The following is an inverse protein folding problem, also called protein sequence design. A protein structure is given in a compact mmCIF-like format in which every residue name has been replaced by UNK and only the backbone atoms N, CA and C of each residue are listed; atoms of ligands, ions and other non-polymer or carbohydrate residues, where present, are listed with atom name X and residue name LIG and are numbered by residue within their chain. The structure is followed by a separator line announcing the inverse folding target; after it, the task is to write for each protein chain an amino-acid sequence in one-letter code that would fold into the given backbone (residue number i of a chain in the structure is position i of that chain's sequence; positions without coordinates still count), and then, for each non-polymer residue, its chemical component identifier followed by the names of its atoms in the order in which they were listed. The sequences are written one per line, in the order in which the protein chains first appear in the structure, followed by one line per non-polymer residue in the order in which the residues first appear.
data_IF_480389663535
#
_entry.id   IF_480389663535
#
_cell.length_a   1.000
_cell.length_b   1.000
_cell.length_c   1.000
_cell.angle_alpha   90.00
_cell.angle_beta   90.00
_cell.angle_gamma   90.00
#
_symmetry.space_group_name_H-M   'P 1'
#
loop_
_entity.id
_entity.type
_entity.pdbx_description
1 polymer ?
#
# COMPACT_ATOMS: atom_id res chain seq x y z
N UNK A 1 -20.72 16.03 -10.62
CA UNK A 1 -20.31 16.76 -9.13
C UNK A 1 -19.42 17.57 -9.60
N UNK A 2 -19.86 19.65 -9.38
CA UNK A 2 -18.70 20.29 -9.49
C UNK A 2 -17.14 20.12 -8.81
N UNK A 3 -16.31 20.55 -9.93
CA UNK A 3 -15.16 20.22 -9.71
C UNK A 3 -14.81 21.41 -7.62
N UNK A 4 -14.90 20.19 -6.86
CA UNK A 4 -13.73 21.64 -5.51
C UNK A 4 -12.52 21.20 -6.16
N UNK A 5 -11.91 22.50 -6.63
CA UNK A 5 -10.45 22.45 -6.71
C UNK A 5 -10.36 22.19 -5.63
N UNK A 6 -9.28 21.37 -6.05
CA UNK A 6 -8.19 20.68 -4.83
C UNK A 6 -7.21 21.63 -4.52
N UNK A 7 -7.66 21.73 -3.09
CA UNK A 7 -6.17 23.18 -2.25
C UNK A 7 -5.81 22.47 -1.17
N UNK A 8 -4.41 22.41 -1.32
CA UNK A 8 -3.76 21.33 0.01
C UNK A 8 -2.77 22.90 0.47
N UNK A 9 -3.08 22.52 1.98
CA UNK A 9 -2.15 23.05 2.46
C UNK A 9 -0.62 22.41 2.46
N UNK A 10 0.35 22.94 1.71
CA UNK A 10 1.66 21.80 1.86
C UNK A 10 2.45 21.82 3.08
N UNK A 11 1.98 22.86 4.12
CA UNK A 11 2.65 22.92 5.09
C UNK A 11 2.60 21.64 5.96
N UNK A 12 0.79 21.95 6.00
CA UNK A 12 0.05 20.96 6.84
C UNK A 12 0.13 19.23 6.22
N UNK A 13 -0.02 19.06 4.90
CA UNK A 13 -0.23 17.92 4.53
C UNK A 13 1.84 17.52 4.80
N UNK A 14 2.84 18.32 4.20
CA UNK A 14 4.20 17.62 4.79
C UNK A 14 4.38 17.25 6.84
N UNK A 15 3.40 17.98 6.95
CA UNK A 15 3.68 17.55 9.16
C UNK A 15 3.02 16.15 8.73
N UNK A 16 1.51 16.27 7.85
CA UNK A 16 0.69 14.73 8.55
C UNK A 16 1.52 13.51 8.11
N UNK A 17 1.80 13.87 6.74
CA UNK A 17 3.00 12.78 6.28
C UNK A 17 4.22 12.23 7.40
N UNK A 18 4.85 13.51 7.51
CA UNK A 18 6.01 13.12 8.54
C UNK A 18 5.55 12.48 10.03
N UNK A 19 4.41 12.46 10.21
CA UNK A 19 3.88 11.94 11.56
C UNK A 19 3.48 10.47 11.31
N UNK A 20 2.81 10.47 9.96
CA UNK A 20 2.29 9.51 9.38
C UNK A 20 3.42 8.12 9.15
N UNK A 21 4.45 8.88 8.91
CA UNK A 21 5.83 7.84 8.70
C UNK A 21 5.67 7.71 9.37
N UNK A 22 6.26 8.07 11.07
CA UNK A 22 6.56 7.53 12.28
C UNK A 22 5.70 6.17 12.59
N UNK A 23 4.32 6.48 12.81
CA UNK A 23 3.40 6.17 13.59
C UNK A 23 3.26 5.00 12.33
N UNK A 24 3.27 4.67 11.27
CA UNK A 24 3.47 3.05 10.61
C UNK A 24 4.85 2.54 10.18
N UNK A 25 5.81 2.74 10.47
CA UNK A 25 7.12 2.62 11.22
C UNK A 25 7.03 1.91 12.36
N UNK A 26 6.47 2.57 13.26
CA UNK A 26 6.27 1.86 14.55
C UNK A 26 5.52 0.34 14.25
N UNK A 27 4.34 0.58 13.84
CA UNK A 27 3.87 -0.69 13.61
C UNK A 27 4.20 -1.56 12.31
N UNK A 28 5.25 -1.59 11.90
CA UNK A 28 5.56 -2.57 10.79
C UNK A 28 4.87 -2.31 9.48
N UNK A 29 4.40 -1.60 9.46
CA UNK A 29 3.86 -1.27 7.90
C UNK A 29 4.42 -0.76 6.60
N UNK A 30 5.33 -1.41 6.21
CA UNK A 30 5.85 -0.91 5.28
C UNK A 30 6.15 -0.01 4.22
N UNK A 31 4.63 -1.09 3.77
CA UNK A 31 4.62 -0.32 2.14
C UNK A 31 3.72 0.95 2.23
N UNK A 32 2.74 0.96 3.48
CA UNK A 32 2.35 2.17 3.67
C UNK A 32 3.30 3.21 4.03
N UNK A 33 4.44 2.97 5.02
CA UNK A 33 5.42 3.34 5.38
C UNK A 33 6.36 4.38 3.95
N UNK A 34 6.48 3.14 3.30
CA UNK A 34 7.37 3.57 1.95
C UNK A 34 6.59 4.41 1.14
N UNK A 35 5.07 4.78 0.64
CA UNK A 35 4.78 5.16 -0.23
C UNK A 35 4.45 6.80 0.27
N UNK A 36 3.86 6.56 1.74
CA UNK A 36 3.90 8.05 2.59
C UNK A 36 5.34 8.25 2.57
N UNK A 37 7.16 7.57 2.38
CA UNK A 37 7.63 8.37 2.41
C UNK A 37 7.88 9.31 1.09
N UNK A 38 7.80 7.93 -0.05
CA UNK A 38 7.60 8.90 -1.46
C UNK A 38 6.82 10.36 -1.76
N UNK A 39 5.74 10.29 -1.03
CA UNK A 39 4.81 11.67 -1.24
C UNK A 39 5.99 12.44 -0.20
N UNK A 40 6.35 12.45 0.59
CA UNK A 40 6.68 13.43 1.83
C UNK A 40 8.22 13.58 1.38
N UNK A 41 8.94 12.56 0.00
CA UNK A 41 9.94 13.36 -0.69
C UNK A 41 9.46 14.40 -2.18
N UNK A 42 8.75 13.73 -2.70
CA UNK A 42 7.97 14.58 -3.84
C UNK A 42 7.94 15.87 -3.18
N UNK A 43 7.94 16.55 -1.93
CA UNK A 43 7.13 18.21 -1.12
C UNK A 43 8.43 17.89 -0.36
N UNK A 44 10.27 17.67 -0.70
CA UNK A 44 11.12 18.11 -0.26
C UNK A 44 11.74 19.44 -0.10
N UNK A 45 11.14 20.43 -1.11
CA UNK A 45 11.38 21.61 -1.34
C UNK A 45 10.48 23.25 -0.33
N UNK A 46 9.51 22.07 0.17
CA UNK A 46 8.50 23.18 1.29
C UNK A 46 9.50 22.62 2.76
N UNK A 47 9.88 23.61 3.37
CA UNK A 47 10.12 23.99 4.59
C UNK A 47 9.33 23.97 5.67
N UNK A 48 9.52 23.30 6.76
CA UNK A 48 8.87 23.37 8.08
C UNK A 48 9.73 24.00 9.15
N UNK A 49 9.05 25.08 9.66
CA UNK A 49 9.71 26.54 10.78
C UNK A 49 9.59 25.49 12.30
N UNK A 50 9.35 24.15 12.50
CA UNK A 50 9.32 23.40 13.55
C UNK A 50 9.58 21.73 13.14
N UNK A 51 11.42 21.70 13.31
CA UNK A 51 11.25 19.87 13.47
C UNK A 51 10.83 19.77 14.85
N UNK A 52 9.18 19.39 14.80
CA UNK A 52 8.62 18.55 15.58
C UNK A 52 9.12 17.47 16.11
N UNK A 53 9.62 16.96 16.98
CA UNK A 53 10.33 15.61 17.44
C UNK A 53 9.08 13.95 17.09
N UNK A 54 9.08 14.05 15.91
CA UNK A 54 8.02 13.11 15.74
C UNK A 54 8.99 11.93 16.38
N UNK A 55 10.22 11.70 16.32
CA UNK A 55 10.91 10.50 16.85
C UNK A 55 10.77 10.32 17.94
N UNK A 56 10.02 10.52 18.79
CA UNK A 56 10.01 9.91 20.45
C UNK A 56 9.10 8.94 20.63
N UNK A 57 9.64 8.18 20.22
CA UNK A 57 8.70 6.85 21.36
C UNK A 57 8.68 7.30 22.57
N UNK A 58 6.75 7.55 22.81
CA UNK A 58 6.10 7.91 24.54
C UNK A 58 6.68 6.80 24.89
N UNK A 59 7.24 6.89 25.86
CA UNK A 59 8.08 6.08 26.76
C UNK A 59 7.17 5.97 28.16
N UNK A 60 6.20 4.23 27.43
CA UNK A 60 5.20 3.81 28.00
C UNK A 60 5.23 2.89 28.95
N UNK A 61 4.50 2.11 30.01
CA UNK A 61 4.88 0.79 31.17
C UNK A 61 5.03 -0.42 29.73
N UNK A 62 5.06 0.02 28.66
CA UNK A 62 4.87 -1.33 27.26
C UNK A 62 6.39 -0.88 26.35
N UNK A 63 6.99 -0.16 26.76
CA UNK A 63 8.63 0.06 25.67
C UNK A 63 9.18 -0.86 25.94
N UNK A 64 9.77 -1.64 26.88
CA UNK A 64 10.40 -2.69 26.88
C UNK A 64 10.21 -3.63 26.15
N UNK A 65 9.02 -4.05 26.46
CA UNK A 65 8.09 -5.55 25.73
C UNK A 65 8.02 -5.10 23.88
N UNK A 66 7.59 -3.61 23.78
CA UNK A 66 7.64 -3.04 22.60
C UNK A 66 8.88 -3.20 21.18
N UNK A 67 10.24 -2.81 22.25
CA UNK A 67 10.97 -2.70 21.76
C UNK A 67 11.63 -4.19 21.40
N UNK A 68 12.04 -4.93 22.35
CA UNK A 68 11.86 -6.26 22.18
C UNK A 68 11.12 -7.14 20.91
N UNK A 69 9.76 -6.88 20.95
CA UNK A 69 9.04 -7.66 19.73
C UNK A 69 9.01 -7.10 18.66
N UNK A 70 9.87 -6.13 18.33
CA UNK A 70 9.96 -5.26 17.68
C UNK A 70 10.88 -5.70 16.11
N UNK A 71 11.82 -5.92 17.34
CA UNK A 71 13.22 -6.45 16.66
C UNK A 71 12.94 -7.67 16.20
N UNK A 72 12.11 -8.65 16.97
CA UNK A 72 11.82 -10.22 16.56
C UNK A 72 10.98 -9.82 15.11
N UNK A 73 10.24 -8.89 15.15
CA UNK A 73 9.25 -8.50 14.08
C UNK A 73 9.98 -8.50 13.06
N UNK A 74 11.08 -7.58 13.08
CA UNK A 74 12.24 -6.60 11.77
C UNK A 74 12.70 -8.19 11.42
N UNK A 75 13.12 -8.91 11.93
CA UNK A 75 14.01 -10.40 11.93
C UNK A 75 12.27 -10.90 10.90
N UNK A 76 11.58 -10.98 11.13
CA UNK A 76 10.64 -12.00 10.48
C UNK A 76 10.01 -13.07 11.37
N UNK A 77 10.88 -12.96 12.29
CA UNK A 77 10.06 -14.18 13.31
C UNK A 77 8.95 -13.72 14.37
N UNK A 78 7.90 -13.59 13.81
CA UNK A 78 6.35 -13.25 13.60
C UNK A 78 5.72 -13.76 15.33
N UNK A 79 6.25 -15.20 15.64
CA UNK A 79 5.86 -15.53 16.57
C UNK A 79 6.23 -15.57 17.75
N UNK A 80 7.64 -15.18 17.55
CA UNK A 80 8.12 -15.09 19.26
C UNK A 80 7.91 -13.34 19.59
N UNK A 81 7.41 -11.82 18.41
CA UNK A 81 6.92 -11.17 18.42
C UNK A 81 5.34 -10.91 19.37
N UNK A 82 4.83 -11.80 18.45
CA UNK A 82 3.14 -12.40 18.98
C UNK A 82 3.29 -12.73 20.60
N UNK A 83 4.25 -13.63 21.00
CA UNK A 83 4.35 -14.32 22.20
C UNK A 83 4.82 -12.68 23.73
N UNK A 84 5.85 -12.25 23.11
CA UNK A 84 6.06 -11.11 23.95
C UNK A 84 5.20 -9.95 23.96
N UNK A 85 4.10 -10.14 23.66
CA UNK A 85 3.15 -8.99 23.15
C UNK A 85 1.61 -9.26 23.56
N UNK A 86 1.51 -10.47 24.06
CA UNK A 86 0.37 -11.35 24.68
C UNK A 86 -0.59 -10.46 25.50
N UNK A 87 0.10 -9.68 26.29
CA UNK A 87 -0.81 -8.95 27.09
C UNK A 87 -0.34 -7.87 27.18
N UNK A 88 0.11 -7.14 26.07
CA UNK A 88 0.32 -5.63 25.96
C UNK A 88 -1.25 -4.81 25.36
N UNK A 89 -1.39 -3.99 25.90
CA UNK A 89 -2.50 -2.88 25.68
C UNK A 89 -2.60 -1.65 25.17
N UNK A 90 -1.25 -1.32 25.16
CA UNK A 90 -0.78 -0.09 24.57
C UNK A 90 -1.50 -0.12 22.66
N UNK A 91 -1.56 1.00 22.15
CA UNK A 91 -2.35 0.86 20.94
C UNK A 91 -1.60 -0.03 19.86
N UNK A 92 0.10 0.89 19.94
CA UNK A 92 1.20 0.42 18.84
C UNK A 92 1.38 -1.28 19.57
N UNK A 93 1.83 -1.20 20.29
CA UNK A 93 2.50 -2.76 20.77
C UNK A 93 0.72 -3.71 20.06
N UNK A 94 -0.10 -3.14 21.23
CA UNK A 94 -1.29 -4.31 20.57
C UNK A 94 -1.16 -4.37 19.44
N UNK A 95 -1.37 -3.82 18.31
CA UNK A 95 -1.49 -3.60 17.20
C UNK A 95 -0.62 -4.88 16.28
N UNK A 96 0.72 -4.26 17.24
CA UNK A 96 2.04 -5.14 16.65
C UNK A 96 1.69 -6.85 16.77
N UNK A 97 1.25 -6.54 18.35
CA UNK A 97 0.60 -8.46 18.33
C UNK A 97 0.10 -9.31 17.59
N UNK A 98 -1.16 -8.28 16.81
CA UNK A 98 -2.39 -8.42 16.48
C UNK A 98 -1.61 -9.23 14.57
N UNK A 99 -0.84 -8.11 14.45
CA UNK A 99 0.12 -8.21 13.15
C UNK A 99 1.00 -8.93 12.98
N UNK A 100 1.38 -9.38 13.89
CA UNK A 100 2.58 -10.37 14.21
C UNK A 100 1.90 -11.59 13.97
N UNK A 101 0.96 -12.09 14.40
CA UNK A 101 0.12 -13.36 14.51
C UNK A 101 -0.54 -13.31 12.99
N UNK A 102 -0.97 -11.99 12.56
CA UNK A 102 -1.32 -12.54 11.31
C UNK A 102 -0.54 -12.75 10.27
N UNK A 103 0.93 -11.96 10.13
CA UNK A 103 1.78 -12.32 9.44
C UNK A 103 2.77 -13.44 9.47
N UNK A 104 2.40 -14.42 10.73
CA UNK A 104 2.55 -15.43 11.00
C UNK A 104 2.29 -16.70 10.28
N UNK A 105 0.64 -16.40 10.06
CA UNK A 105 -0.11 -17.18 9.65
C UNK A 105 -0.18 -17.32 8.27
N UNK A 106 -0.12 -16.01 7.66
CA UNK A 106 0.53 -16.06 6.10
C UNK A 106 1.93 -16.37 5.52
N UNK A 107 3.23 -16.43 6.51
CA UNK A 107 3.97 -16.57 6.33
C UNK A 107 4.33 -18.46 5.96
N UNK A 108 3.20 -19.30 7.33
CA UNK A 108 3.11 -20.52 7.09
C UNK A 108 2.24 -20.87 5.67
N UNK A 109 1.18 -20.33 5.95
CA UNK A 109 0.85 -20.80 4.38
C UNK A 109 1.31 -20.73 3.00
N UNK A 110 2.01 -19.81 2.85
CA UNK A 110 3.09 -19.59 1.56
C UNK A 110 4.22 -21.10 1.91
N UNK A 111 5.29 -21.00 3.29
CA UNK A 111 5.61 -21.81 3.28
C UNK A 111 4.99 -23.46 2.68
N UNK A 112 3.70 -23.41 3.40
CA UNK A 112 3.16 -25.05 2.96
C UNK A 112 2.97 -25.17 1.49
N UNK A 113 2.49 -23.87 0.91
CA UNK A 113 1.92 -23.83 -0.41
C UNK A 113 3.52 -24.58 -1.47
N UNK A 114 4.59 -23.90 -1.18
CA UNK A 114 5.73 -24.67 -1.78
C UNK A 114 5.92 -25.77 -1.46
N UNK A 115 5.30 -26.30 -0.85
CA UNK A 115 5.49 -28.32 -0.34
C UNK A 115 4.82 -28.84 -1.27
N UNK A 116 5.16 -29.23 -2.56
CA UNK A 116 4.07 -30.05 -3.28
C UNK A 116 3.54 -31.24 -2.49
N UNK A 117 4.12 -31.98 -2.04
CA UNK A 117 4.37 -33.30 -1.39
C UNK A 117 3.33 -33.61 0.14
N UNK A 118 2.81 -32.10 0.64
CA UNK A 118 2.20 -32.09 1.47
C UNK A 118 0.43 -31.37 1.44
N UNK A 119 -0.22 -31.80 1.68
CA UNK A 119 -1.74 -31.08 1.21
C UNK A 119 -2.06 -29.72 2.37
N UNK A 120 -2.75 -29.17 1.72
CA UNK A 120 -2.89 -27.72 2.46
C UNK A 120 -3.47 -27.99 3.54
N UNK A 121 -2.41 -27.54 5.36
CA UNK A 121 -3.59 -27.97 6.61
C UNK A 121 -4.10 -27.02 6.98
N UNK A 122 -5.47 -27.87 7.30
CA UNK A 122 -6.99 -27.14 7.25
C UNK A 122 -6.09 -26.22 8.70
N UNK A 123 -5.47 -26.66 9.62
CA UNK A 123 -5.59 -26.06 10.67
C UNK A 123 -5.09 -24.06 10.52
N UNK A 124 -4.28 -23.62 9.07
CA UNK A 124 -4.09 -22.46 9.30
C UNK A 124 -5.66 -21.55 8.62
N UNK A 125 -6.58 -22.07 8.41
CA UNK A 125 -7.66 -21.49 8.32
C UNK A 125 -8.43 -21.29 9.84
N UNK A 126 -7.85 -22.34 10.71
CA UNK A 126 -8.24 -22.16 12.16
C UNK A 126 -7.74 -20.64 12.69
N UNK A 127 -6.57 -20.74 12.75
CA UNK A 127 -5.50 -19.54 13.41
C UNK A 127 -6.36 -18.42 12.98
N UNK A 128 -6.16 -17.93 11.34
CA UNK A 128 -6.85 -16.79 10.65
C UNK A 128 -8.58 -16.35 11.82
N UNK A 129 -9.89 -17.64 11.24
CA UNK A 129 -10.59 -17.37 12.34
C UNK A 129 -10.65 -17.11 13.92
N UNK A 130 -9.66 -17.40 14.48
CA UNK A 130 -9.78 -17.44 16.16
C UNK A 130 -9.09 -15.94 16.09
N UNK A 131 -7.96 -15.20 15.42
CA UNK A 131 -7.89 -13.86 15.25
C UNK A 131 -9.22 -12.70 14.86
N UNK A 132 -9.57 -13.14 13.81
CA UNK A 132 -11.06 -12.99 13.37
C UNK A 132 -12.03 -12.81 14.67
N UNK A 133 -12.42 -13.81 15.42
CA UNK A 133 -12.80 -14.03 16.32
C UNK A 133 -12.64 -13.07 17.17
N UNK A 134 -11.46 -12.67 17.41
CA UNK A 134 -10.68 -11.87 18.80
C UNK A 134 -10.60 -10.53 18.31
N UNK A 135 -10.44 -10.10 16.98
CA UNK A 135 -10.92 -8.69 16.79
C UNK A 135 -12.27 -8.51 16.43
N UNK A 136 -13.40 -9.25 16.22
CA UNK A 136 -14.64 -9.17 16.20
C UNK A 136 -14.70 -8.67 17.77
N UNK A 137 -14.91 -9.46 18.99
CA UNK A 137 -14.89 -9.14 20.58
C UNK A 137 -14.35 -7.93 20.86
N UNK A 138 -13.05 -7.31 20.25
CA UNK A 138 -12.50 -6.13 20.51
C UNK A 138 -13.01 -5.03 19.90
N UNK A 139 -13.53 -5.00 18.90
CA UNK A 139 -14.42 -3.86 17.31
C UNK A 139 -15.52 -3.84 18.46
N UNK A 140 -16.39 -4.71 18.98
CA UNK A 140 -17.86 -4.86 19.79
C UNK A 140 -17.66 -3.88 21.07
N UNK A 141 -16.24 -4.32 21.49
CA UNK A 141 -16.11 -3.56 22.60
C UNK A 141 -15.26 -2.35 22.36
N UNK A 142 -15.50 -1.92 21.35
CA UNK A 142 -14.86 -0.53 21.18
C UNK A 142 -13.46 -0.33 21.29
N UNK A 143 -12.49 -1.20 21.10
CA UNK A 143 -10.56 -1.55 21.70
C UNK A 143 -10.01 -1.05 20.87
N UNK A 144 -10.69 -1.09 19.64
CA UNK A 144 -9.68 -1.07 18.26
C UNK A 144 -9.13 0.46 17.94
N UNK A 145 -8.11 0.62 17.76
CA UNK A 145 -7.69 1.83 17.17
C UNK A 145 -7.76 1.93 15.71
N UNK A 146 -7.20 2.78 14.82
CA UNK A 146 -7.25 2.58 13.33
C UNK A 146 -6.64 1.69 12.57
N UNK A 147 -5.47 1.76 13.22
CA UNK A 147 -4.94 0.14 12.63
C UNK A 147 -5.25 -1.28 12.92
N UNK A 148 -5.74 -1.52 14.53
CA UNK A 148 -6.25 -2.68 14.01
C UNK A 148 -7.82 -3.17 13.60
N UNK A 149 -8.38 -1.36 13.27
CA UNK A 149 -9.30 -1.00 12.79
C UNK A 149 -8.76 -2.03 11.14
N UNK A 150 -7.61 -1.51 10.46
CA UNK A 150 -7.67 -1.78 8.94
C UNK A 150 -7.21 -3.32 9.37
N UNK A 151 -6.45 -4.13 10.22
CA UNK A 151 -6.71 -5.17 10.32
C UNK A 151 -7.69 -5.98 10.36
N UNK A 152 -8.29 -5.56 10.95
CA UNK A 152 -9.59 -6.38 11.10
C UNK A 152 -10.49 -6.18 9.63
N UNK A 153 -10.19 -5.55 8.86
CA UNK A 153 -10.75 -5.39 7.62
C UNK A 153 -10.17 -5.98 6.74
N UNK A 154 -9.00 -6.15 6.81
CA UNK A 154 -7.89 -7.36 5.67
C UNK A 154 -8.17 -8.62 6.49
N UNK A 155 -8.43 -8.94 7.69
CA UNK A 155 -8.68 -10.11 7.75
C UNK A 155 -10.57 -10.85 7.63
N UNK A 156 -11.03 -9.84 7.21
CA UNK A 156 -12.63 -10.33 7.32
C UNK A 156 -12.50 -10.45 5.79
N UNK A 157 -11.45 -9.57 4.88
CA UNK A 157 -11.50 -9.80 3.78
C UNK A 157 -11.18 -11.18 3.27
N UNK A 158 -10.29 -11.62 3.81
CA UNK A 158 -9.60 -13.06 3.98
C UNK A 158 -10.38 -14.31 4.12
N UNK A 159 -11.27 -13.57 5.15
CA UNK A 159 -12.81 -14.59 5.47
C UNK A 159 -13.71 -14.71 4.52
N UNK A 160 -13.77 -13.78 3.34
CA UNK A 160 -14.65 -13.17 2.33
C UNK A 160 -15.88 -12.81 2.80
N UNK A 161 -16.11 -11.97 3.97
CA UNK A 161 -16.91 -11.29 4.65
C UNK A 161 -16.61 -9.51 3.69
N UNK A 162 -17.06 -9.22 2.89
CA UNK A 162 -16.74 -8.43 1.86
C UNK A 162 -17.57 -7.06 2.00
N UNK A 163 -18.55 -7.71 2.49
CA UNK A 163 -19.58 -6.26 3.27
C UNK A 163 -19.17 -5.38 4.46
N UNK A 164 -19.20 -6.54 5.56
CA UNK A 164 -18.43 -5.80 7.08
C UNK A 164 -16.96 -5.35 6.62
N UNK A 165 -16.23 -6.27 5.98
CA UNK A 165 -14.76 -5.28 5.81
C UNK A 165 -14.54 -4.20 5.31
N UNK A 166 -15.66 -4.08 4.00
CA UNK A 166 -15.87 -2.38 3.31
C UNK A 166 -15.96 -1.36 4.73
N UNK A 167 -17.02 -1.94 5.59
CA UNK A 167 -17.97 -0.59 7.09
C UNK A 167 -16.54 -0.48 7.59
N UNK A 168 -15.81 -1.87 8.24
CA UNK A 168 -14.61 -1.69 9.21
C UNK A 168 -13.85 -0.81 8.42
N UNK A 169 -13.80 -1.35 7.14
CA UNK A 169 -12.47 0.13 6.23
C UNK A 169 -12.69 1.64 6.40
N UNK A 170 -14.08 1.24 6.40
CA UNK A 170 -14.37 3.07 6.24
C UNK A 170 -14.15 3.32 7.60
N UNK A 171 -14.71 2.55 8.94
CA UNK A 171 -14.11 3.01 9.83
C UNK A 171 -13.10 3.53 10.15
N UNK A 172 -11.59 2.51 9.59
CA UNK A 172 -10.68 2.60 10.07
C UNK A 172 -9.73 3.93 9.29
N UNK A 173 -10.59 4.15 8.15
CA UNK A 173 -10.16 5.63 7.57
C UNK A 173 -10.51 6.61 8.02
N UNK A 174 -11.69 7.20 9.26
CA UNK A 174 -12.36 7.83 9.54
C UNK A 174 -11.17 8.25 10.76
N UNK A 175 -11.13 6.68 11.57
CA UNK A 175 -10.22 7.14 12.65
C UNK A 175 -8.54 7.73 12.27
N UNK A 176 -8.17 6.96 11.01
CA UNK A 176 -6.42 7.43 10.84
C UNK A 176 -6.51 7.19 9.30
N UNK A 177 -6.48 8.51 8.81
CA UNK A 177 -6.78 8.78 7.42
C UNK A 177 -5.71 8.95 6.83
N UNK A 178 -4.42 8.99 7.38
CA UNK A 178 -3.05 8.61 7.00
C UNK A 178 -2.80 7.36 6.38
N UNK A 179 -3.52 6.43 6.99
CA UNK A 179 -2.92 5.07 6.78
C UNK A 179 -3.13 4.48 5.03
N UNK A 180 -2.17 4.70 3.95
CA UNK A 180 -2.82 4.18 3.11
C UNK A 180 -2.94 2.72 3.13
N UNK A 181 -2.99 1.81 3.84
CA UNK A 181 -3.22 0.12 3.45
C UNK A 181 -4.94 0.22 4.01
N UNK A 182 -5.22 1.20 4.80
CA UNK A 182 -7.20 1.32 4.08
C UNK A 182 -7.85 1.54 3.45
N UNK A 183 -7.30 2.41 2.59
CA UNK A 183 -7.58 3.08 1.53
C UNK A 183 -7.39 2.16 0.39
N UNK A 184 -6.00 1.69 0.45
CA UNK A 184 -5.80 0.75 -0.67
C UNK A 184 -6.85 -0.63 -0.74
N UNK A 185 -6.90 -1.35 0.19
CA UNK A 185 -7.74 -2.56 0.55
C UNK A 185 -9.30 -2.23 0.47
N UNK A 186 -9.74 -0.71 0.78
CA UNK A 186 -11.26 -0.39 0.57
C UNK A 186 -11.34 -0.53 -0.87
N UNK A 187 -10.26 0.15 -1.40
CA UNK A 187 -10.62 0.30 -3.45
C UNK A 187 -10.80 -1.37 -4.19
N UNK A 188 -10.24 -1.98 -3.32
CA UNK A 188 -10.45 -3.51 -4.26
C UNK A 188 -11.54 -3.75 -3.51
N UNK A 189 -12.46 -3.45 -2.98
CA UNK A 189 -13.63 -4.03 -2.50
C UNK A 189 -15.03 -2.98 -3.26
N UNK A 190 -14.52 -2.14 -3.82
CA UNK A 190 -15.21 -1.23 -4.61
C UNK A 190 -15.66 -1.57 -6.07
N UNK A 191 -16.74 -2.36 -6.44
CA UNK A 191 -16.85 -3.14 -7.35
C UNK A 191 -17.52 -2.28 -8.95
N UNK A 192 -18.22 -0.98 -8.36
CA UNK A 192 -18.93 -0.04 -9.02
C UNK A 192 -18.69 1.11 -8.63
N UNK A 193 -19.23 2.40 -9.22
CA UNK A 193 -19.70 3.86 -9.19
C UNK A 193 -20.44 3.96 -7.74
N UNK A 194 -21.83 3.12 -8.31
CA UNK A 194 -22.86 3.05 -7.24
C UNK A 194 -22.44 2.77 -5.25
N UNK A 195 -21.98 1.49 -5.22
CA UNK A 195 -21.35 1.65 -4.05
C UNK A 195 -20.08 2.53 -3.68
N UNK A 196 -19.28 3.50 -4.79
CA UNK A 196 -18.56 3.96 -3.94
C UNK A 196 -19.01 5.53 -3.67
N UNK A 197 -20.36 5.45 -4.62
CA UNK A 197 -21.10 6.85 -4.25
C UNK A 197 -21.69 7.02 -2.69
N UNK A 198 -22.02 5.48 -2.24
CA UNK A 198 -22.81 5.03 -0.91
C UNK A 198 -22.22 5.27 0.04
N UNK A 199 -20.24 4.96 0.36
CA UNK A 199 -19.32 5.42 1.26
C UNK A 199 -19.49 6.68 1.66
N UNK A 200 -19.58 6.73 2.88
CA UNK A 200 -19.48 8.18 3.67
C UNK A 200 -17.75 8.06 4.08
N UNK A 201 -17.19 9.05 3.38
CA UNK A 201 -15.87 9.17 3.50
C UNK A 201 -15.24 10.29 4.45
N UNK A 202 -14.25 10.43 4.70
CA UNK A 202 -13.71 11.44 5.68
C UNK A 202 -13.49 12.60 4.66
N UNK A 203 -13.69 13.40 5.29
CA UNK A 203 -13.48 15.04 4.32
C UNK A 203 -11.75 14.84 4.64
N UNK A 204 -11.17 14.44 4.19
CA UNK A 204 -9.36 14.40 4.26
C UNK A 204 -8.82 14.54 3.06
N UNK A 205 -7.90 15.02 2.67
CA UNK A 205 -6.69 15.25 1.26
C UNK A 205 -6.05 13.77 0.76
N UNK A 206 -6.58 12.53 1.82
CA UNK A 206 -6.00 11.37 1.08
C UNK A 206 -6.83 10.86 0.37
N UNK A 207 -8.05 11.05 0.86
CA UNK A 207 -8.97 10.93 -0.24
C UNK A 207 -8.98 10.76 -1.79
N UNK A 208 -8.47 12.34 -2.07
CA UNK A 208 -8.07 12.55 -3.42
C UNK A 208 -7.37 11.15 -4.00
N UNK A 209 -6.01 10.73 -3.67
CA UNK A 209 -5.95 9.37 -4.02
C UNK A 209 -6.44 8.44 -3.52
N UNK A 210 -7.09 7.94 -2.73
CA UNK A 210 -8.29 6.97 -2.95
C UNK A 210 -9.11 7.44 -4.09
N UNK A 211 -9.05 7.87 -4.44
CA UNK A 211 -10.67 8.28 -5.33
C UNK A 211 -10.08 8.10 -6.89
N UNK A 212 -8.84 8.69 -7.03
CA UNK A 212 -7.84 8.93 -8.51
C UNK A 212 -7.24 7.05 -8.80
N UNK A 213 -7.15 6.55 -7.36
CA UNK A 213 -7.19 4.85 -7.25
C UNK A 213 -8.44 4.18 -7.96
N UNK A 214 -9.19 4.54 -7.15
CA UNK A 214 -10.40 3.50 -7.41
C UNK A 214 -11.05 3.60 -8.29
N UNK A 215 -11.05 5.04 -9.91
CA UNK A 215 -11.35 5.60 -10.31
C UNK A 215 -10.40 4.59 -11.59
N UNK A 216 -9.48 4.47 -11.16
CA UNK A 216 -8.28 3.62 -12.85
C UNK A 216 -8.51 2.48 -12.40
N UNK A 217 -8.73 1.75 -11.20
CA UNK A 217 -9.70 0.26 -11.59
C UNK A 217 -10.58 -0.08 -11.96
N UNK A 218 -11.80 1.11 -11.80
CA UNK A 218 -12.85 0.80 -12.35
C UNK A 218 -12.42 1.05 -13.65
N UNK A 219 -11.69 1.46 -13.88
CA UNK A 219 -11.51 1.84 -15.54
C UNK A 219 -11.81 2.98 -16.07
N UNK A 220 -12.19 4.00 -15.31
CA UNK A 220 -12.51 5.61 -15.15
C UNK A 220 -11.26 6.45 -15.57
N UNK A 221 -10.71 6.21 -16.36
CA UNK A 221 -9.51 6.63 -16.66
C UNK A 221 -9.47 8.09 -16.78
N UNK A 222 -10.08 8.13 -17.26
CA UNK A 222 -10.40 9.80 -17.42
C UNK A 222 -10.34 10.99 -16.10
N UNK A 223 -11.63 10.28 -15.59
CA UNK A 223 -11.65 10.48 -14.26
C UNK A 223 -10.29 10.90 -13.26
N UNK A 224 -9.54 9.85 -13.23
CA UNK A 224 -8.44 9.29 -12.74
C UNK A 224 -7.47 10.51 -13.38
N UNK A 225 -7.28 10.93 -14.34
CA UNK A 225 -6.34 11.53 -14.68
C UNK A 225 -6.48 13.10 -14.50
N UNK A 226 -7.95 13.59 -14.55
CA UNK A 226 -8.34 14.80 -13.77
C UNK A 226 -7.29 15.24 -12.33
N UNK A 227 -7.58 14.00 -11.71
CA UNK A 227 -7.38 13.71 -10.24
C UNK A 227 -5.95 13.89 -10.12
N UNK A 228 -5.48 13.18 -10.81
CA UNK A 228 -3.61 12.87 -11.23
C UNK A 228 -3.01 14.50 -11.53
N UNK A 229 -3.60 15.04 -12.60
CA UNK A 229 -3.16 15.78 -13.20
C UNK A 229 -3.40 17.39 -12.11
N UNK A 230 -4.28 17.40 -10.81
CA UNK A 230 -4.70 18.59 -10.13
C UNK A 230 -3.96 18.07 -8.85
N UNK A 231 -3.72 16.93 -8.31
CA UNK A 231 -2.80 16.89 -7.66
C UNK A 231 -1.19 17.22 -7.55
N UNK A 232 -1.05 16.82 -9.16
CA UNK A 232 0.61 17.26 -9.49
C UNK A 232 0.90 18.84 -9.58
N UNK A 233 0.03 19.57 -9.70
CA UNK A 233 -0.04 21.00 -9.72
C UNK A 233 -0.43 21.36 -8.61
N UNK A 234 -0.61 20.69 -7.24
CA UNK A 234 -0.95 21.19 -5.94
C UNK A 234 0.78 20.99 -5.12
N UNK A 235 1.82 20.37 -6.30
CA UNK A 235 2.94 20.36 -5.28
C UNK A 235 3.51 18.86 -5.39
N UNK A 236 2.75 17.82 -5.84
CA UNK A 236 3.16 16.46 -6.31
C UNK A 236 3.64 15.99 -7.48
N UNK A 237 4.02 17.06 -8.15
CA UNK A 237 4.94 16.80 -9.24
C UNK A 237 5.79 15.49 -9.80
N UNK A 238 6.64 16.04 -8.67
CA UNK A 238 7.84 15.09 -9.00
C UNK A 238 7.49 13.14 -7.60
N UNK A 239 5.99 13.41 -8.00
CA UNK A 239 5.84 11.96 -7.15
C UNK A 239 5.82 11.36 -8.04
N UNK A 240 6.93 10.00 -7.87
CA UNK A 240 6.96 9.11 -8.70
C UNK A 240 5.95 7.80 -8.74
N UNK A 241 4.38 7.96 -7.47
CA UNK A 241 3.41 7.17 -7.45
C UNK A 241 2.73 7.81 -8.66
N UNK A 242 2.57 9.06 -8.69
CA UNK A 242 1.84 9.94 -9.33
C UNK A 242 1.91 9.75 -11.11
N UNK A 243 3.49 9.60 -11.15
CA UNK A 243 3.46 9.69 -12.60
C UNK A 243 3.48 8.39 -13.01
N UNK A 244 3.77 7.20 -12.21
CA UNK A 244 3.83 5.44 -12.35
C UNK A 244 2.11 5.76 -12.43
N UNK A 245 1.51 6.51 -11.90
CA UNK A 245 -0.43 6.14 -12.22
C UNK A 245 -0.47 6.53 -13.14
N UNK A 246 -0.23 7.94 -13.26
CA UNK A 246 -0.34 8.49 -14.74
C UNK A 246 -0.23 7.99 -16.20
N UNK A 247 0.62 6.70 -16.04
CA UNK A 247 1.34 5.94 -16.64
C UNK A 247 0.68 4.99 -17.36
N UNK A 248 -0.14 4.31 -16.02
CA UNK A 248 -0.99 3.50 -16.14
C UNK A 248 -2.29 3.73 -16.87
N UNK A 249 -2.99 5.05 -16.18
CA UNK A 249 -4.16 5.64 -17.04
C UNK A 249 -3.97 5.81 -18.50
N UNK A 250 -2.87 6.50 -19.09
CA UNK A 250 -2.51 6.66 -20.20
C UNK A 250 -2.80 5.25 -20.97
N UNK A 251 -1.84 4.16 -20.50
CA UNK A 251 -1.50 2.79 -21.20
C UNK A 251 -3.14 1.90 -21.25
N UNK A 252 -4.00 2.21 -19.81
CA UNK A 252 -5.38 1.68 -20.12
C UNK A 252 -6.21 2.39 -20.96
N UNK A 253 -6.12 3.90 -21.69
CA UNK A 253 -6.57 4.65 -22.70
C UNK A 253 -6.45 4.32 -23.74
N UNK A 254 -5.45 3.32 -23.95
CA UNK A 254 -4.27 2.82 -25.25
C UNK A 254 -3.81 3.96 -25.64
N UNK A 255 -3.62 4.99 -25.02
CA UNK A 255 -2.21 6.11 -25.70
C UNK A 255 -1.00 5.46 -24.99
N UNK A 256 -0.34 4.87 -25.62
CA UNK A 256 0.50 4.40 -26.20
C UNK A 256 2.02 4.94 -25.88
N UNK A 257 2.20 6.23 -26.71
CA UNK A 257 3.14 6.96 -26.81
C UNK A 257 3.60 7.65 -26.12
N UNK A 258 2.14 8.20 -25.30
CA UNK A 258 2.41 9.40 -23.75
C UNK A 258 2.74 8.07 -22.53
N UNK A 259 2.27 7.13 -22.66
CA UNK A 259 2.56 5.81 -21.66
C UNK A 259 4.02 6.29 -21.23
N UNK A 260 4.57 5.42 -22.36
CA UNK A 260 5.94 4.89 -22.78
C UNK A 260 6.80 6.63 -22.34
N UNK A 261 6.50 7.67 -23.05
CA UNK A 261 6.92 8.40 -22.43
C UNK A 261 7.07 8.78 -21.15
N UNK A 262 5.85 8.64 -20.90
CA UNK A 262 5.89 8.95 -19.07
C UNK A 262 6.59 8.00 -18.43
N UNK A 263 6.68 6.74 -18.58
CA UNK A 263 7.57 5.75 -18.11
C UNK A 263 8.92 6.25 -18.06
N UNK A 264 9.29 6.40 -19.34
CA UNK A 264 10.48 6.80 -19.36
C UNK A 264 11.18 8.17 -18.47
N UNK A 265 10.32 9.07 -18.30
CA UNK A 265 10.58 10.17 -17.71
C UNK A 265 10.68 9.48 -16.28
N UNK A 266 9.89 8.42 -15.55
CA UNK A 266 9.42 7.73 -14.21
C UNK A 266 11.08 7.05 -14.19
N UNK A 267 11.70 6.44 -15.14
CA UNK A 267 13.10 5.42 -15.09
C UNK A 267 14.45 6.56 -14.81
N UNK A 268 14.10 7.92 -15.67
CA UNK A 268 14.98 8.91 -15.05
C UNK A 268 15.04 9.37 -13.87
N UNK A 269 13.60 9.66 -13.11
CA UNK A 269 13.31 9.93 -11.67
C UNK A 269 13.91 9.03 -10.50
N UNK A 270 13.92 7.62 -10.90
CA UNK A 270 13.88 6.69 -9.76
C UNK A 270 14.52 5.11 -10.59
N UNK A 271 15.87 5.06 -11.37
CA UNK A 271 16.49 4.15 -12.03
C UNK A 271 16.06 2.75 -11.52
N UNK A 272 16.19 3.10 -9.85
CA UNK A 272 16.15 1.61 -9.41
C UNK A 272 14.39 0.88 -9.21
N UNK A 273 13.47 1.81 -9.53
CA UNK A 273 12.27 1.48 -9.26
C UNK A 273 11.75 -0.11 -10.01
N UNK A 274 11.44 -0.97 -9.69
CA UNK A 274 10.96 -2.30 -10.21
C UNK A 274 9.67 -2.29 -9.77
N UNK A 275 8.83 -1.25 -9.40
CA UNK A 275 7.20 -1.68 -9.37
C UNK A 275 6.80 -0.69 -10.72
N UNK A 276 5.81 -1.72 -11.46
CA UNK A 276 5.00 -1.49 -12.31
C UNK A 276 5.45 -1.58 -13.70
N UNK A 277 7.00 -2.29 -14.16
CA UNK A 277 7.82 -2.50 -15.09
C UNK A 277 7.27 -3.86 -15.91
N UNK A 278 6.13 -4.27 -15.56
CA UNK A 278 5.47 -5.43 -16.19
C UNK A 278 4.35 -4.47 -17.30
N UNK A 279 3.57 -3.54 -16.45
CA UNK A 279 3.20 -2.46 -17.60
C UNK A 279 3.58 -1.74 -19.00
N UNK A 280 5.09 -1.56 -18.44
CA UNK A 280 5.55 -0.89 -18.88
C UNK A 280 6.51 -1.89 -20.28
N UNK A 281 6.93 -2.91 -19.43
CA UNK A 281 7.53 -3.63 -20.56
C UNK A 281 6.31 -4.42 -22.08
N UNK A 282 4.81 -4.63 -21.33
CA UNK A 282 4.07 -4.80 -22.32
C UNK A 282 3.96 -4.16 -23.27
N UNK A 283 4.25 -2.34 -22.71
CA UNK A 283 3.82 -1.39 -23.59
C UNK A 283 4.87 -1.44 -25.05
N UNK A 284 6.28 -1.78 -24.56
CA UNK A 284 7.38 -1.69 -25.41
C UNK A 284 7.50 -3.21 -26.43
N UNK A 285 6.51 -4.19 -25.71
CA UNK A 285 6.76 -5.69 -26.52
C UNK A 285 5.66 -4.79 -27.83
N UNK A 286 4.69 -4.40 -27.07
CA UNK A 286 3.28 -4.44 -28.24
C UNK A 286 4.01 -3.01 -29.68
N UNK A 287 4.55 -2.29 -29.06
CA UNK A 287 5.36 -1.04 -29.77
C UNK A 287 6.55 -1.66 -30.32
N UNK A 288 7.04 -3.32 -30.48
CA UNK A 288 7.89 -3.56 -31.14
C UNK A 288 9.53 -2.61 -30.85
N UNK A 289 9.75 -2.38 -29.73
CA UNK A 289 10.84 -1.45 -29.08
C UNK A 289 12.13 -2.42 -28.77
N UNK A 290 12.13 -3.34 -29.34
CA UNK A 290 12.74 -4.91 -28.79
C UNK A 290 14.23 -4.25 -27.95
N UNK A 291 15.30 -3.48 -28.90
CA UNK A 291 16.74 -2.64 -27.67
C UNK A 291 16.00 -2.33 -26.20
N UNK A 292 15.05 -2.01 -26.49
CA UNK A 292 14.95 -0.66 -25.18
C UNK A 292 14.34 -1.78 -24.30
N UNK A 293 13.44 -3.14 -24.64
CA UNK A 293 12.92 -3.87 -23.82
C UNK A 293 13.97 -4.80 -23.51
N UNK A 294 15.28 -5.51 -24.27
CA UNK A 294 16.56 -5.99 -24.05
C UNK A 294 16.83 -5.12 -22.53
N UNK A 295 17.36 -4.25 -23.12
CA UNK A 295 17.86 -2.82 -21.88
C UNK A 295 17.37 -2.85 -20.98
N UNK A 296 16.15 -2.93 -20.33
CA UNK A 296 15.26 -3.44 -19.37
C UNK A 296 15.29 -4.36 -18.63
N UNK A 297 15.16 -5.00 -19.88
CA UNK A 297 15.59 -6.57 -18.98
C UNK A 297 16.56 -6.72 -18.36
N UNK A 298 17.72 -6.36 -18.94
CA UNK A 298 19.08 -6.42 -17.91
C UNK A 298 19.14 -5.64 -16.77
N UNK A 299 18.67 -4.50 -16.89
CA UNK A 299 18.48 -3.29 -15.63
C UNK A 299 17.89 -3.76 -14.79
N UNK A 300 16.86 -4.39 -15.11
CA UNK A 300 16.00 -4.96 -14.10
C UNK A 300 16.60 -6.54 -13.54
N UNK A 301 17.10 -7.52 -13.97
CA UNK A 301 18.20 -8.52 -13.67
C UNK A 301 18.89 -7.92 -12.79
N UNK A 302 19.83 -6.92 -13.17
CA UNK A 302 20.62 -6.08 -12.06
C UNK A 302 19.70 -5.86 -10.87
N UNK A 303 19.21 -5.27 -10.75
CA UNK A 303 18.41 -5.00 -9.69
C UNK A 303 17.82 -6.12 -8.61
N UNK A 304 17.15 -6.87 -9.40
CA UNK A 304 16.88 -7.92 -8.37
C UNK A 304 16.15 -8.88 -9.14
N UNK A 305 16.30 -9.94 -9.52
CA UNK A 305 15.98 -11.19 -10.52
C UNK A 305 14.99 -12.09 -9.62
N UNK A 306 14.57 -11.98 -8.50
CA UNK A 306 13.66 -12.77 -8.33
C UNK A 306 12.31 -12.23 -7.92
N UNK A 307 12.03 -11.00 -8.26
CA UNK A 307 10.89 -9.83 -8.69
C UNK A 307 9.91 -10.35 -9.63
N UNK A 308 8.85 -10.44 -8.99
CA UNK A 308 7.57 -10.83 -10.12
C UNK A 308 7.36 -9.98 -11.41
N UNK A 309 7.99 -8.86 -11.42
CA UNK A 309 8.07 -7.61 -12.20
C UNK A 309 8.89 -8.23 -13.37
N UNK A 310 10.26 -8.47 -12.68
CA UNK A 310 11.64 -8.82 -13.51
C UNK A 310 11.28 -9.74 -14.72
N UNK A 311 10.75 -11.38 -13.77
CA UNK A 311 10.01 -11.69 -14.33
C UNK A 311 9.59 -12.07 -15.61
N UNK A 312 8.13 -10.89 -15.27
CA UNK A 312 7.25 -10.34 -16.44
C UNK A 312 8.06 -9.89 -17.71
N UNK A 313 9.03 -8.84 -17.30
CA UNK A 313 10.41 -8.23 -18.31
C UNK A 313 10.37 -9.16 -19.05
N UNK A 314 11.21 -10.10 -18.46
CA UNK A 314 12.15 -11.33 -18.73
C UNK A 314 11.31 -12.10 -19.89
N UNK A 315 9.79 -12.33 -19.56
CA UNK A 315 9.25 -13.31 -20.33
C UNK A 315 8.60 -12.30 -21.57
N UNK A 316 8.23 -11.30 -21.19
CA UNK A 316 8.11 -10.44 -22.40
C UNK A 316 9.32 -10.28 -23.42
N UNK A 317 10.12 -10.44 -23.26
CA UNK A 317 11.79 -10.12 -24.47
C UNK A 317 11.98 -11.69 -25.14
N UNK A 318 11.55 -12.80 -24.03
CA UNK A 318 11.37 -14.02 -24.93
C UNK A 318 10.61 -14.35 -25.70
N UNK A 319 9.83 -13.35 -25.49
CA UNK A 319 8.26 -13.84 -26.56
C UNK A 319 8.96 -12.82 -27.91
N UNK A 320 9.59 -12.26 -27.57
CA UNK A 320 9.83 -11.13 -28.61
C UNK A 320 10.67 -11.99 -30.16
N UNK A 321 11.91 -12.96 -29.30
CA UNK A 321 12.55 -13.64 -30.07
C UNK A 321 11.96 -15.06 -30.38
N UNK A 322 11.13 -15.48 -30.13
CA UNK A 322 10.28 -16.79 -30.98
C UNK A 322 9.37 -15.86 -31.99
N UNK A 323 9.42 -15.20 -32.55
CA UNK A 323 8.48 -14.52 -33.67
C UNK A 323 8.95 -14.03 -34.22
#
# INVERSE_FOLDING_TARGET
MAEESIKLDLKEVKLDLQKAIVECSQRGLLHSTKWLSELNFALQEVKLESSNAFTQLDNDDETEHYLLAKSYFDLKEYDRCAHFTEFCQVPRTRFLHLYSRYLSGEKKKIEDMTDITTPPDPTQNASLRELGSELMRDHLARKLDGYALYLYGVVLKRLELLGEAAEVLVEAAHKEPMHWGSWLELATLITDRTKLNSLVLPDHWMKHFFLGHAFLEQQLNDDALDIYFALQQQGFEKSTYLIAQTAIAFHNRRDVDTAITTFRRLQKCDPFRLDNLDTYSNLLYVRELRVELARLAHEACEIDKYRVETCCVVVFLQATTTA
#
